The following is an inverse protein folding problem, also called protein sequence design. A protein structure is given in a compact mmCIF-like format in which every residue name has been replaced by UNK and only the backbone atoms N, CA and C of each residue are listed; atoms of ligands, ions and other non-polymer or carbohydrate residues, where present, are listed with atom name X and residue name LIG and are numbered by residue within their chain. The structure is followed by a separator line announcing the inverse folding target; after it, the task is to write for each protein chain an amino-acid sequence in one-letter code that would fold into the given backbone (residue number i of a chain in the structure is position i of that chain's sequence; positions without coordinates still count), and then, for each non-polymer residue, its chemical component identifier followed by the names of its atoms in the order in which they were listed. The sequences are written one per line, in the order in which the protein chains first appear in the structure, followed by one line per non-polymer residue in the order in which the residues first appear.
data_IF_005273120632
#
_entry.id   IF_005273120632
#
_cell.length_a   1.000
_cell.length_b   1.000
_cell.length_c   1.000
_cell.angle_alpha   90.00
_cell.angle_beta   90.00
_cell.angle_gamma   90.00
#
_symmetry.space_group_name_H-M   'P 1'
#
loop_
_entity.id
_entity.type
_entity.pdbx_description
1 polymer ?
#
# COMPACT_ATOMS: atom_id res chain seq x y z
N UNK A 1 -7.70 -0.62 -8.01
CA UNK A 1 -7.81 -1.23 -9.16
C UNK A 1 -7.08 -1.11 -10.61
N UNK A 2 -7.01 0.21 -10.66
CA UNK A 2 -6.40 1.01 -11.94
C UNK A 2 -4.82 0.30 -12.06
N UNK A 3 -4.33 0.46 -10.94
CA UNK A 3 -3.04 0.47 -10.83
C UNK A 3 -2.29 -1.51 -11.11
N UNK A 4 -3.02 -2.31 -10.81
CA UNK A 4 -2.95 -3.88 -11.19
C UNK A 4 -3.19 -3.53 -12.47
N UNK A 5 -4.21 -3.52 -13.10
CA UNK A 5 -4.54 -3.16 -14.40
C UNK A 5 -3.21 -3.01 -15.67
N UNK A 6 -2.80 -2.15 -14.88
CA UNK A 6 -1.04 -1.28 -15.63
C UNK A 6 -0.60 -2.26 -15.74
N UNK A 7 0.07 -3.27 -14.37
CA UNK A 7 0.58 -3.90 -14.36
C UNK A 7 0.66 -5.33 -15.06
N UNK A 8 -0.53 -5.76 -14.71
CA UNK A 8 -1.26 -6.94 -15.88
C UNK A 8 -1.41 -7.04 -17.00
N UNK A 9 -1.63 -5.23 -17.94
CA UNK A 9 -1.74 -5.20 -19.19
C UNK A 9 -0.15 -5.49 -19.54
N UNK A 10 0.86 -4.91 -18.63
CA UNK A 10 2.60 -4.60 -19.02
C UNK A 10 2.93 -6.23 -19.03
N UNK A 11 2.71 -6.95 -17.93
CA UNK A 11 2.89 -8.26 -17.79
C UNK A 11 2.35 -9.51 -19.12
N UNK A 12 0.81 -8.84 -19.77
CA UNK A 12 0.65 -9.39 -20.38
C UNK A 12 0.91 -9.01 -21.79
N UNK A 13 1.38 -7.75 -22.36
CA UNK A 13 2.02 -7.71 -23.41
C UNK A 13 3.69 -8.24 -23.72
N UNK A 14 3.97 -8.48 -22.49
CA UNK A 14 5.39 -9.19 -22.41
C UNK A 14 5.15 -10.56 -22.89
N UNK A 15 4.40 -11.06 -22.60
CA UNK A 15 4.13 -12.57 -22.69
C UNK A 15 3.21 -13.34 -24.17
N UNK A 16 2.38 -12.14 -24.43
CA UNK A 16 1.80 -12.21 -25.82
C UNK A 16 3.27 -12.10 -26.74
N UNK A 17 4.01 -11.52 -26.40
CA UNK A 17 5.37 -10.98 -27.73
C UNK A 17 6.04 -12.22 -27.35
N UNK A 18 6.76 -13.22 -26.25
CA UNK A 18 7.13 -14.36 -25.95
C UNK A 18 6.98 -15.58 -26.97
N UNK A 19 5.43 -15.40 -26.91
CA UNK A 19 4.29 -16.50 -27.28
C UNK A 19 4.11 -16.14 -28.83
N UNK A 20 4.36 -15.26 -29.51
CA UNK A 20 4.51 -14.82 -30.87
C UNK A 20 2.99 -14.83 -31.09
N UNK A 21 1.97 -14.33 -30.26
CA UNK A 21 0.71 -13.93 -30.29
C UNK A 21 0.24 -12.62 -31.04
N UNK A 22 0.81 -12.78 -32.05
CA UNK A 22 0.82 -11.80 -33.19
C UNK A 22 -0.98 -11.06 -33.23
N UNK A 23 -1.61 -11.56 -32.81
CA UNK A 23 -3.11 -10.93 -33.29
C UNK A 23 -3.69 -10.30 -32.00
N UNK A 24 -3.13 -10.70 -31.28
CA UNK A 24 -3.72 -9.83 -29.71
C UNK A 24 -2.66 -8.98 -29.25
N UNK A 25 -1.71 -8.61 -29.88
CA UNK A 25 -0.70 -7.94 -29.29
C UNK A 25 -1.45 -6.45 -29.39
N UNK A 26 -1.88 -5.85 -30.24
CA UNK A 26 -2.45 -4.83 -31.03
C UNK A 26 -3.29 -4.44 -29.81
N UNK A 27 -4.21 -5.44 -29.12
CA UNK A 27 -5.18 -5.09 -28.23
C UNK A 27 -4.28 -4.61 -26.86
N UNK A 28 -3.36 -5.56 -26.47
CA UNK A 28 -3.36 -6.02 -25.33
C UNK A 28 -2.34 -4.35 -25.26
N UNK A 29 -1.33 -3.83 -26.18
CA UNK A 29 -0.35 -2.65 -26.29
C UNK A 29 -1.62 -1.51 -26.09
N UNK A 30 -2.56 -1.55 -26.47
CA UNK A 30 -3.57 -0.86 -26.23
C UNK A 30 -4.01 -0.35 -24.52
N UNK A 31 -4.61 -1.31 -24.00
CA UNK A 31 -4.73 -1.11 -23.18
C UNK A 31 -3.60 -1.16 -22.36
N UNK A 32 -2.40 -1.45 -22.17
CA UNK A 32 -1.35 -1.14 -21.61
C UNK A 32 -0.89 0.44 -21.72
N UNK A 33 -0.55 1.03 -22.91
CA UNK A 33 -0.97 2.42 -23.10
C UNK A 33 -2.12 2.92 -22.32
N UNK A 34 -3.11 2.55 -22.51
CA UNK A 34 -4.46 3.36 -21.25
C UNK A 34 -4.44 3.12 -19.72
N UNK A 35 -3.76 2.35 -19.00
CA UNK A 35 -3.73 2.25 -17.94
C UNK A 35 -2.33 2.73 -17.63
N UNK A 36 -0.77 2.49 -18.46
CA UNK A 36 0.21 3.10 -17.62
C UNK A 36 0.33 4.91 -18.26
N UNK A 37 -1.47 5.10 -18.47
CA UNK A 37 -0.71 6.91 -18.94
C UNK A 37 -1.08 7.41 -17.50
N UNK A 38 0.21 7.98 -17.14
CA UNK A 38 0.32 8.64 -15.98
C UNK A 38 -0.43 10.16 -15.77
N UNK A 39 -0.45 10.84 -17.32
CA UNK A 39 -1.26 12.17 -16.53
C UNK A 39 -2.72 11.84 -16.43
N UNK A 40 -3.92 10.96 -17.21
CA UNK A 40 -4.89 10.26 -16.80
C UNK A 40 -4.82 9.87 -15.54
N UNK A 41 -3.67 9.26 -15.00
CA UNK A 41 -3.68 8.76 -13.47
C UNK A 41 -3.48 10.08 -12.26
N UNK A 42 -2.83 10.78 -13.10
CA UNK A 42 -2.75 12.10 -11.74
C UNK A 42 -3.86 12.98 -11.81
N UNK A 43 -5.12 12.91 -12.91
CA UNK A 43 -6.42 13.73 -12.79
C UNK A 43 -7.09 13.12 -12.78
N UNK A 44 -7.10 11.83 -12.52
CA UNK A 44 -8.18 11.07 -11.84
C UNK A 44 -8.13 10.54 -10.31
N UNK A 45 -6.59 10.59 -10.04
CA UNK A 45 -6.40 10.02 -8.67
C UNK A 45 -5.34 10.84 -7.63
N UNK A 46 -4.94 11.55 -8.25
CA UNK A 46 -3.71 13.31 -7.31
C UNK A 46 -4.99 13.64 -6.84
N UNK A 47 -4.78 14.12 -5.43
CA UNK A 47 -5.27 15.36 -4.91
C UNK A 47 -3.90 16.26 -4.42
N UNK A 48 -3.83 17.27 -4.81
CA UNK A 48 -2.88 18.45 -4.99
C UNK A 48 -3.38 18.88 -3.40
N UNK A 49 -4.64 19.07 -2.53
CA UNK A 49 -4.35 19.65 -1.58
C UNK A 49 -4.24 18.71 -0.30
N UNK A 50 -4.27 16.88 -0.29
CA UNK A 50 -4.00 15.75 0.10
C UNK A 50 -2.58 15.26 -0.16
N UNK A 51 -1.70 15.65 -1.32
CA UNK A 51 -0.98 15.22 -1.48
C UNK A 51 -0.25 13.59 -1.59
N UNK A 52 -1.41 12.92 -2.23
CA UNK A 52 -1.88 11.67 -2.16
C UNK A 52 -2.36 10.85 -3.64
N UNK A 53 -2.55 10.18 -4.08
CA UNK A 53 -3.95 9.52 -4.40
C UNK A 53 -5.10 8.51 -3.82
N UNK A 54 -5.64 8.25 -4.42
CA UNK A 54 -6.98 8.51 -3.50
C UNK A 54 -7.98 7.76 -4.37
N UNK A 55 -9.41 7.11 -4.07
CA UNK A 55 -10.18 6.25 -4.89
C UNK A 55 -11.15 7.67 -5.00
N UNK A 56 -11.77 7.75 -5.82
CA UNK A 56 -13.11 8.71 -6.40
C UNK A 56 -14.35 8.24 -5.94
N UNK A 57 -15.45 8.60 -5.72
CA UNK A 57 -16.69 7.78 -5.13
C UNK A 57 -17.81 9.04 -4.78
N UNK A 58 -19.26 8.81 -4.60
CA UNK A 58 -20.21 9.48 -3.79
C UNK A 58 -20.10 9.05 -2.34
N UNK A 59 -19.17 10.43 -1.83
CA UNK A 59 -18.28 10.14 0.25
C UNK A 59 -18.77 11.17 0.28
N UNK A 60 -19.10 10.72 1.66
CA UNK A 60 -19.29 11.98 3.26
C UNK A 60 -18.56 11.33 4.09
N UNK A 61 -17.41 12.89 4.63
CA UNK A 61 -16.82 12.78 5.42
C UNK A 61 -17.20 12.32 6.99
N UNK A 62 -18.89 12.80 7.23
CA UNK A 62 -19.35 12.43 8.18
C UNK A 62 -20.57 11.47 8.24
N UNK A 63 -19.75 10.93 8.22
CA UNK A 63 -21.04 8.99 9.00
C UNK A 63 -20.96 8.85 10.07
N UNK A 64 -21.54 8.49 10.85
CA UNK A 64 -21.59 7.38 11.97
C UNK A 64 -22.50 6.33 11.92
N UNK A 65 -21.65 5.17 13.29
CA UNK A 65 -22.28 4.33 13.56
C UNK A 65 -23.42 4.54 14.80
N UNK A 66 -24.71 4.26 14.14
CA UNK A 66 -25.67 4.17 15.41
C UNK A 66 -25.87 2.90 16.34
N UNK A 67 -26.49 3.16 17.89
CA UNK A 67 -26.33 2.19 18.56
C UNK A 67 -27.27 0.80 18.33
N UNK A 68 -28.38 1.28 17.08
CA UNK A 68 -29.12 0.19 16.48
C UNK A 68 -28.42 -0.62 15.51
N UNK A 69 -26.92 -0.10 15.13
CA UNK A 69 -25.81 -0.78 14.27
C UNK A 69 -26.14 -0.70 12.66
N UNK A 70 -26.85 0.42 12.57
CA UNK A 70 -27.04 1.26 11.54
C UNK A 70 -25.85 2.61 11.37
N UNK A 71 -25.18 2.77 9.83
CA UNK A 71 -24.69 3.97 9.44
C UNK A 71 -25.29 4.72 8.84
N UNK A 72 -25.30 5.91 9.80
CA UNK A 72 -25.69 7.06 9.64
C UNK A 72 -25.13 8.12 8.76
N UNK A 73 -25.65 8.93 7.51
CA UNK A 73 -24.45 9.68 7.05
C UNK A 73 -25.28 11.17 7.36
N UNK A 74 -24.62 12.36 8.20
CA UNK A 74 -25.04 13.11 8.84
C UNK A 74 -24.44 14.36 8.09
N UNK A 75 -23.80 13.81 6.98
CA UNK A 75 -23.65 15.10 5.73
C UNK A 75 -23.57 14.43 4.45
N UNK A 76 -24.90 15.21 3.77
CA UNK A 76 -25.33 14.45 2.25
C UNK A 76 -23.54 14.18 1.74
N UNK A 77 -23.65 12.88 0.88
CA UNK A 77 -22.34 12.80 0.04
C UNK A 77 -22.03 13.16 -0.96
N UNK A 78 -20.89 14.06 -1.58
CA UNK A 78 -21.21 14.35 -2.85
C UNK A 78 -19.86 14.07 -3.98
N UNK A 79 -19.76 13.87 -5.22
CA UNK A 79 -18.81 13.03 -5.70
C UNK A 79 -17.31 13.38 -5.89
N UNK A 80 -16.72 12.60 -5.08
CA UNK A 80 -14.87 13.14 -4.72
C UNK A 80 -14.09 11.67 -4.01
N UNK A 81 -13.04 12.93 -4.52
CA UNK A 81 -11.71 11.91 -3.49
C UNK A 81 -11.91 11.43 -2.25
N UNK A 82 -11.89 10.13 -2.03
CA UNK A 82 -11.97 10.01 -0.86
C UNK A 82 -11.02 10.00 0.44
N UNK A 83 -10.03 11.38 0.68
CA UNK A 83 -9.33 11.73 0.98
C UNK A 83 -9.18 12.01 2.33
N UNK A 84 -10.06 11.67 2.81
CA UNK A 84 -9.94 11.49 4.61
C UNK A 84 -9.33 9.88 4.93
N UNK A 85 -8.90 9.23 3.82
CA UNK A 85 -7.95 8.57 4.58
C UNK A 85 -6.74 8.11 3.61
N UNK A 86 -5.45 7.36 4.62
CA UNK A 86 -4.03 7.41 3.48
C UNK A 86 -3.60 6.13 4.08
N UNK A 87 -3.01 5.24 3.70
CA UNK A 87 -2.62 4.29 3.40
C UNK A 87 -2.09 3.42 2.18
N UNK A 88 -2.58 1.98 2.12
CA UNK A 88 -1.75 1.39 1.28
C UNK A 88 -2.20 1.18 0.07
N UNK A 89 -3.25 1.95 -0.34
CA UNK A 89 -4.35 2.01 -1.63
C UNK A 89 -3.44 3.10 -1.93
N UNK A 90 -3.22 3.89 -1.12
CA UNK A 90 -2.72 5.45 -1.93
C UNK A 90 -1.36 5.68 -2.47
N UNK A 91 -0.86 4.45 -2.12
CA UNK A 91 0.82 4.06 -2.43
C UNK A 91 1.03 3.05 -3.35
N UNK A 92 -0.13 2.54 -4.32
CA UNK A 92 -0.10 1.47 -5.02
C UNK A 92 1.00 2.03 -6.51
N UNK A 93 1.10 2.85 -6.98
CA UNK A 93 1.88 3.56 -8.21
C UNK A 93 3.21 3.25 -7.65
N UNK A 94 3.20 3.63 -5.99
CA UNK A 94 5.19 3.58 -6.05
C UNK A 94 5.54 2.13 -5.72
N UNK A 95 4.50 1.39 -5.07
CA UNK A 95 4.22 -0.16 -5.01
C UNK A 95 4.60 -1.33 -6.08
N UNK A 96 3.93 -0.24 -7.27
CA UNK A 96 4.08 -0.97 -8.78
C UNK A 96 4.84 -0.22 -9.63
N UNK A 97 5.88 0.38 -9.37
CA UNK A 97 7.01 0.80 -9.85
C UNK A 97 6.43 2.10 -11.03
N UNK A 98 5.16 2.06 -11.06
CA UNK A 98 4.40 2.94 -12.42
C UNK A 98 4.57 4.36 -12.16
N UNK A 99 5.68 4.95 -11.17
CA UNK A 99 6.00 6.34 -10.83
C UNK A 99 7.84 6.55 -12.03
N UNK A 100 7.60 7.30 -12.32
CA UNK A 100 9.47 8.04 -12.82
C UNK A 100 9.69 8.24 -11.52
N UNK A 101 11.28 7.83 -11.71
CA UNK A 101 12.02 8.34 -10.49
C UNK A 101 12.27 10.13 -9.95
N UNK A 102 12.04 10.71 -10.90
CA UNK A 102 12.59 11.73 -10.73
C UNK A 102 10.53 12.77 -10.18
N UNK A 103 9.76 12.07 -10.35
CA UNK A 103 8.60 12.31 -10.01
C UNK A 103 8.15 12.87 -8.50
N UNK A 104 8.09 13.84 -8.63
CA UNK A 104 7.95 14.92 -6.98
C UNK A 104 7.03 13.77 -5.75
N UNK A 105 6.16 13.46 -6.72
CA UNK A 105 5.01 12.26 -5.92
C UNK A 105 5.84 11.36 -4.98
N UNK A 106 6.97 10.66 -5.85
CA UNK A 106 7.89 9.53 -5.27
C UNK A 106 8.32 10.33 -3.89
N UNK A 107 8.92 11.08 -4.03
CA UNK A 107 9.29 12.10 -3.32
C UNK A 107 8.67 11.77 -1.38
N UNK A 108 7.29 12.36 -2.22
CA UNK A 108 5.60 12.78 -1.08
C UNK A 108 5.74 11.25 -0.38
N UNK A 109 5.56 10.38 -1.41
CA UNK A 109 5.28 9.03 -1.28
C UNK A 109 6.55 8.57 0.17
N UNK A 110 7.90 9.52 -0.36
CA UNK A 110 8.78 8.47 0.87
C UNK A 110 8.59 8.92 1.67
N UNK A 111 7.85 10.52 2.25
CA UNK A 111 7.81 11.03 3.10
C UNK A 111 6.79 10.27 4.11
N UNK A 112 5.84 9.94 3.34
CA UNK A 112 4.65 9.94 4.17
C UNK A 112 5.07 8.26 4.64
N UNK A 113 5.56 7.16 4.07
CA UNK A 113 5.74 5.82 3.95
C UNK A 113 6.94 6.12 5.73
N UNK A 114 7.56 6.84 5.57
CA UNK A 114 8.71 7.06 6.39
C UNK A 114 8.43 7.95 7.74
N UNK A 115 7.22 8.66 8.17
CA UNK A 115 6.83 9.01 8.98
C UNK A 115 6.03 7.96 10.37
N UNK A 116 6.25 8.08 11.37
CA UNK A 116 5.84 7.53 12.41
C UNK A 116 4.35 7.22 13.01
N UNK A 117 3.95 9.13 12.30
CA UNK A 117 2.68 9.51 12.61
C UNK A 117 1.78 9.16 11.45
N UNK A 118 2.24 8.64 10.28
CA UNK A 118 1.65 7.77 9.24
C UNK A 118 1.57 6.58 9.08
N UNK A 119 2.58 6.23 8.12
CA UNK A 119 2.19 4.64 8.19
C UNK A 119 4.09 3.90 8.80
N UNK A 120 4.55 4.55 9.30
CA UNK A 120 5.58 3.84 9.91
C UNK A 120 5.97 3.67 11.07
N UNK A 121 5.97 2.20 11.19
CA UNK A 121 6.77 1.33 12.71
C UNK A 121 7.88 0.95 12.85
N UNK A 122 8.36 0.20 13.99
CA UNK A 122 9.15 -0.46 14.23
C UNK A 122 9.17 -2.02 14.16
N UNK A 123 7.97 -2.60 13.41
CA UNK A 123 7.78 -3.09 13.05
C UNK A 123 7.06 -4.05 11.34
N UNK A 124 7.15 -2.74 10.77
CA UNK A 124 6.80 -2.44 9.63
C UNK A 124 6.15 -1.57 9.35
N UNK A 125 5.45 -1.09 7.66
CA UNK A 125 4.27 -0.46 7.51
C UNK A 125 2.64 -0.32 8.30
N UNK A 126 2.27 0.42 8.67
CA UNK A 126 0.98 0.18 8.78
C UNK A 126 -0.61 -0.16 7.22
N UNK A 127 -1.09 -0.81 7.48
CA UNK A 127 -2.23 -0.45 6.80
C UNK A 127 -3.06 0.39 5.90
N UNK A 128 -2.79 1.54 7.35
CA UNK A 128 -3.70 2.91 7.59
C UNK A 128 -2.83 3.70 7.90
N UNK A 129 -2.70 5.13 7.84
CA UNK A 129 -2.33 6.25 8.48
C UNK A 129 -2.82 6.08 10.16
N UNK A 130 -1.86 6.23 11.04
CA UNK A 130 -2.37 6.77 12.15
C UNK A 130 -2.89 8.12 12.84
N UNK A 131 -2.52 9.53 11.71
CA UNK A 131 -2.88 10.54 12.10
C UNK A 131 -2.96 10.88 10.58
N UNK A 132 -4.14 12.02 10.47
CA UNK A 132 -4.43 12.55 9.02
C UNK A 132 -4.90 13.66 9.44
N UNK A 133 -4.37 15.17 8.66
CA UNK A 133 -4.74 16.53 8.68
C UNK A 133 -4.62 17.05 10.56
N UNK A 134 -3.45 16.26 11.51
CA UNK A 134 -3.04 16.74 12.72
C UNK A 134 -3.95 15.92 13.21
N UNK A 135 -4.82 15.04 13.19
CA UNK A 135 -5.54 14.24 14.21
C UNK A 135 -5.50 13.14 13.67
N UNK A 136 -6.19 12.22 15.18
CA UNK A 136 -6.24 10.77 14.95
C UNK A 136 -6.93 10.40 13.76
N UNK A 137 -6.28 9.13 12.97
CA UNK A 137 -7.24 9.44 11.65
C UNK A 137 -8.76 8.18 11.72
N UNK A 138 -9.60 8.67 11.55
CA UNK A 138 -11.21 7.91 11.43
C UNK A 138 -11.53 6.70 11.20
N UNK A 139 -10.13 6.05 10.61
CA UNK A 139 -10.33 4.40 10.22
C UNK A 139 -9.42 3.64 10.93
N UNK A 140 -8.46 4.30 11.59
CA UNK A 140 -7.50 3.69 12.47
C UNK A 140 -7.63 3.06 13.54
N UNK A 141 -7.28 2.02 13.78
CA UNK A 141 -8.11 1.00 14.89
C UNK A 141 -9.88 0.81 14.98
N UNK A 142 -10.54 1.50 13.92
CA UNK A 142 -11.98 1.53 13.68
C UNK A 142 -12.49 0.46 13.48
N UNK A 143 -13.13 0.13 13.99
CA UNK A 143 -14.48 -1.22 14.35
C UNK A 143 -15.17 -0.74 13.04
N UNK A 144 -15.50 -1.64 11.98
CA UNK A 144 -16.37 -1.53 11.09
C UNK A 144 -18.28 -1.80 11.58
N UNK A 145 -18.10 -2.88 12.45
CA UNK A 145 -19.20 -3.35 13.13
C UNK A 145 -18.92 -4.34 14.52
N UNK A 146 -20.35 -4.33 15.52
CA UNK A 146 -20.19 -5.23 16.85
C UNK A 146 -19.01 -6.28 16.84
N UNK A 147 -19.15 -6.65 15.94
CA UNK A 147 -18.49 -8.19 14.98
C UNK A 147 -16.97 -8.16 14.41
N UNK A 148 -16.71 -7.02 13.48
CA UNK A 148 -15.71 -6.54 12.31
C UNK A 148 -15.06 -5.62 13.03
N UNK A 149 -13.53 -6.70 13.40
CA UNK A 149 -12.61 -5.73 14.32
C UNK A 149 -11.84 -5.02 13.37
N UNK A 150 -10.73 -4.14 13.12
CA UNK A 150 -10.07 -3.48 12.69
C UNK A 150 -9.12 -4.17 11.74
N UNK A 151 -9.16 -5.03 10.36
CA UNK A 151 -8.55 -5.67 9.62
C UNK A 151 -7.46 -5.04 8.97
N UNK A 152 -7.81 -4.24 8.17
CA UNK A 152 -6.92 -3.28 6.68
C UNK A 152 -7.15 -1.67 7.67
N UNK A 153 -6.99 -1.96 8.52
CA UNK A 153 -7.23 -0.27 9.71
C UNK A 153 -5.97 -0.49 10.22
N UNK A 154 -4.49 -0.69 10.52
CA UNK A 154 -3.77 -0.34 11.51
C UNK A 154 -2.79 -1.84 11.13
N UNK A 155 -3.54 -3.17 11.25
CA UNK A 155 -2.37 -3.76 11.39
C UNK A 155 -1.51 -3.79 10.14
N UNK A 156 -0.34 -4.56 9.97
CA UNK A 156 0.84 -4.71 9.36
C UNK A 156 0.92 -6.06 8.37
N UNK A 157 0.92 -5.99 7.14
CA UNK A 157 0.55 -7.13 6.01
C UNK A 157 1.85 -7.49 5.45
N UNK A 158 2.31 -8.41 5.35
CA UNK A 158 3.85 -8.68 4.56
C UNK A 158 3.58 -8.83 3.26
N UNK A 159 2.47 -8.98 2.41
CA UNK A 159 2.55 -8.83 1.38
C UNK A 159 2.68 -7.34 0.58
N UNK A 160 1.86 -6.40 1.86
CA UNK A 160 2.02 -5.37 1.09
C UNK A 160 3.54 -4.77 1.50
N UNK A 161 3.98 -5.23 2.97
CA UNK A 161 5.60 -4.60 2.89
C UNK A 161 6.63 -5.34 2.15
N UNK A 162 6.11 -6.40 1.43
CA UNK A 162 7.56 -6.62 -0.14
C UNK A 162 6.88 -6.34 -0.66
N UNK A 163 5.83 -5.68 -1.15
CA UNK A 163 5.77 -4.52 -2.21
C UNK A 163 6.76 -3.44 -2.61
N UNK A 164 6.44 -2.98 -1.16
CA UNK A 164 7.20 -1.58 -0.39
C UNK A 164 8.87 -1.88 -0.79
N UNK A 165 8.79 -2.92 0.01
CA UNK A 165 10.81 -3.07 0.14
C UNK A 165 10.90 -3.20 -1.33
N UNK A 166 10.48 -4.30 -2.62
CA UNK A 166 10.93 -4.10 -3.78
C UNK A 166 10.74 -2.74 -4.53
N UNK A 167 9.56 -2.22 -4.13
CA UNK A 167 9.78 -0.61 -4.83
C UNK A 167 10.83 0.14 -4.37
N UNK A 168 11.25 0.70 -2.95
CA UNK A 168 12.02 1.01 -2.45
C UNK A 168 13.35 0.40 -2.85
N UNK A 169 13.69 -0.37 -2.97
CA UNK A 169 14.96 -1.20 -3.41
C UNK A 169 15.25 -1.09 -5.15
N UNK A 170 14.02 -0.78 -6.28
CA UNK A 170 13.97 -0.78 -7.06
C UNK A 170 14.42 1.34 -7.07
N UNK A 171 13.68 2.03 -6.22
CA UNK A 171 13.72 3.51 -6.53
C UNK A 171 15.31 3.70 -5.74
N UNK A 172 15.97 3.28 -5.18
CA UNK A 172 17.40 3.11 -4.85
C UNK A 172 18.30 2.89 -5.70
N UNK A 173 17.87 2.08 -6.66
CA UNK A 173 18.83 1.58 -7.71
C UNK A 173 19.30 2.51 -8.53
N UNK A 174 18.15 2.88 -9.17
CA UNK A 174 17.84 3.96 -10.45
C UNK A 174 18.20 4.94 -10.30
N UNK A 175 18.70 5.68 -11.56
CA UNK A 175 18.75 7.10 -11.16
C UNK A 175 17.75 8.36 -10.45
N UNK A 176 17.80 9.40 -9.48
CA UNK A 176 16.49 10.12 -9.54
C UNK A 176 17.14 10.76 -7.76
N UNK A 177 16.42 11.98 -8.12
CA UNK A 177 16.72 12.56 -6.57
C UNK A 177 16.42 12.06 -5.62
N UNK A 178 15.50 10.94 -5.50
CA UNK A 178 14.83 10.24 -4.26
C UNK A 178 16.20 9.15 -4.10
N UNK A 179 16.75 8.76 -4.89
CA UNK A 179 17.58 7.15 -4.45
C UNK A 179 18.11 7.32 -3.35
N UNK A 180 18.65 8.09 -3.15
CA UNK A 180 19.26 8.11 -0.83
C UNK A 180 18.08 7.72 -0.60
N UNK A 181 17.13 8.31 -0.41
CA UNK A 181 16.44 8.45 0.62
C UNK A 181 15.71 6.69 0.62
N UNK A 182 15.19 6.47 -0.67
CA UNK A 182 14.56 5.34 -0.85
C UNK A 182 15.61 4.32 -0.41
N UNK A 183 16.72 4.19 -0.63
CA UNK A 183 17.86 2.92 0.15
C UNK A 183 18.01 3.23 1.63
N UNK A 184 17.81 4.03 2.30
CA UNK A 184 17.71 4.82 3.74
C UNK A 184 16.64 3.84 4.21
N UNK A 185 15.40 4.05 3.67
CA UNK A 185 14.00 4.03 4.07
C UNK A 185 13.86 2.43 4.14
N UNK A 186 14.62 1.49 2.72
CA UNK A 186 14.46 -0.09 2.52
C UNK A 186 15.40 -0.58 3.47
N UNK A 187 16.32 0.37 3.94
CA UNK A 187 17.32 -0.23 4.98
C UNK A 187 16.71 -0.79 6.24
N UNK A 188 15.95 0.03 6.70
CA UNK A 188 14.99 0.00 7.98
C UNK A 188 14.24 -0.26 8.06
N UNK A 189 13.21 -0.51 7.34
CA UNK A 189 12.00 -1.29 7.33
C UNK A 189 11.82 -2.71 6.70
N UNK A 190 13.18 -3.17 6.18
CA UNK A 190 13.65 -4.47 5.94
C UNK A 190 14.20 -4.89 6.99
N UNK A 191 15.06 -4.15 8.01
CA UNK A 191 15.27 -4.33 9.21
C UNK A 191 14.26 -4.56 10.20
N UNK A 192 13.68 -3.72 10.53
CA UNK A 192 12.17 -4.08 11.44
C UNK A 192 11.07 -5.15 10.83
N UNK A 193 10.84 -5.07 9.54
CA UNK A 193 10.07 -6.61 9.22
C UNK A 193 10.35 -7.94 9.61
N UNK A 194 11.80 -8.47 9.37
CA UNK A 194 12.61 -9.27 9.69
C UNK A 194 12.85 -9.67 11.28
N UNK A 195 13.54 -8.71 11.80
CA UNK A 195 13.15 -8.58 13.50
C UNK A 195 12.27 -9.17 14.06
N UNK A 196 11.19 -8.48 13.92
CA UNK A 196 10.01 -8.63 14.45
C UNK A 196 9.07 -10.02 14.39
N UNK A 197 9.15 -10.12 12.54
CA UNK A 197 8.98 -11.66 12.28
C UNK A 197 9.70 -12.24 12.81
N UNK A 198 10.81 -12.57 13.03
CA UNK A 198 11.84 -13.25 13.63
C UNK A 198 11.81 -13.26 15.28
N UNK A 199 11.64 -12.56 16.16
CA UNK A 199 10.95 -12.72 17.25
C UNK A 199 9.85 -13.08 17.76
N UNK A 200 8.72 -12.74 16.71
CA UNK A 200 7.28 -13.45 17.13
C UNK A 200 7.35 -14.93 16.45
N UNK A 201 8.35 -15.29 15.73
CA UNK A 201 8.58 -16.82 15.51
C UNK A 201 9.15 -17.15 16.73
N UNK A 202 10.28 -16.65 17.10
CA UNK A 202 11.05 -17.59 18.01
C UNK A 202 10.18 -17.84 19.73
N UNK A 203 9.52 -16.39 20.08
CA UNK A 203 8.37 -16.62 21.05
C UNK A 203 7.20 -17.69 20.88
N UNK A 204 6.51 -17.73 19.76
CA UNK A 204 5.10 -18.08 19.46
C UNK A 204 5.61 -19.62 18.64
N UNK A 205 6.41 -19.53 17.83
CA UNK A 205 6.64 -21.17 17.30
C UNK A 205 6.05 -21.16 15.47
N UNK A 206 5.37 -19.78 15.33
CA UNK A 206 4.19 -19.74 14.24
C UNK A 206 4.78 -18.43 13.43
N UNK A 207 4.25 -17.93 11.85
CA UNK A 207 3.86 -17.28 11.18
C UNK A 207 2.25 -16.97 11.28
N UNK A 208 2.19 -15.69 11.32
CA UNK A 208 0.89 -14.66 11.53
C UNK A 208 0.39 -14.22 10.23
N UNK A 209 -0.98 -14.36 10.11
CA UNK A 209 -1.43 -13.11 9.11
C UNK A 209 -1.23 -11.83 9.03
N UNK A 210 -1.55 -11.36 9.86
CA UNK A 210 -0.62 -9.98 9.84
C UNK A 210 -0.11 -9.51 11.32
N UNK A 211 0.11 -8.53 11.55
CA UNK A 211 1.43 -8.01 12.43
C UNK A 211 0.67 -6.51 13.26
N UNK A 212 0.36 -6.88 14.78
CA UNK A 212 0.07 -5.35 15.53
C UNK A 212 1.19 -4.00 15.16
N UNK A 213 0.66 -3.20 14.92
CA UNK A 213 1.47 -2.09 14.62
C UNK A 213 1.78 -1.27 15.91
N UNK A 214 1.46 -1.47 17.29
CA UNK A 214 2.15 -1.07 18.14
C UNK A 214 2.77 -1.84 19.07
N UNK A 215 2.59 -2.97 19.24
CA UNK A 215 3.26 -4.34 20.12
C UNK A 215 4.15 -5.17 19.26
N UNK A 216 3.76 -5.32 17.71
CA UNK A 216 4.54 -6.48 16.81
C UNK A 216 4.15 -7.71 17.08
N UNK A 217 3.22 -7.80 18.22
CA UNK A 217 2.77 -9.27 18.11
C UNK A 217 1.57 -9.75 16.94
N UNK A 218 2.07 -11.11 16.73
CA UNK A 218 1.35 -11.93 15.77
C UNK A 218 -0.11 -12.04 16.23
N UNK A 219 -1.36 -11.94 15.23
CA UNK A 219 -2.27 -11.30 14.97
C UNK A 219 -3.00 -12.31 13.75
N UNK A 220 -4.47 -12.74 13.75
CA UNK A 220 -5.25 -13.16 13.24
C UNK A 220 -5.39 -14.79 13.48
N UNK A 221 -4.94 -14.99 11.63
CA UNK A 221 -4.85 -16.78 11.45
C UNK A 221 -3.37 -17.44 11.45
N UNK A 222 -3.09 -18.41 12.83
CA UNK A 222 -1.81 -19.17 12.07
C UNK A 222 -2.32 -20.85 11.98
N UNK A 223 -0.63 -21.81 11.81
CA UNK A 223 -0.28 -20.77 10.79
C UNK A 223 -0.48 -20.26 9.49
N UNK A 224 -0.04 -19.18 9.37
CA UNK A 224 -0.03 -18.08 8.19
C UNK A 224 1.18 -18.16 7.18
N UNK A 225 1.34 -19.67 6.99
CA UNK A 225 2.29 -19.69 5.77
C UNK A 225 1.90 -19.38 4.35
N UNK A 226 0.81 -18.56 4.03
CA UNK A 226 0.15 -17.84 2.52
C UNK A 226 1.57 -16.71 2.15
N UNK A 227 1.25 -15.52 2.52
CA UNK A 227 1.91 -14.62 1.78
C UNK A 227 2.98 -14.16 2.97
N UNK A 228 2.61 -14.77 4.22
CA UNK A 228 3.87 -14.21 5.18
C UNK A 228 5.02 -14.52 5.30
N UNK A 229 5.07 -16.36 4.25
CA UNK A 229 6.06 -16.43 3.71
C UNK A 229 7.16 -16.12 2.91
N UNK A 230 6.74 -14.54 2.50
CA UNK A 230 7.39 -13.87 1.58
C UNK A 230 8.75 -13.10 2.52
N UNK A 231 8.92 -13.38 3.49
CA UNK A 231 9.66 -13.42 4.74
C UNK A 231 10.91 -13.61 4.12
N UNK A 232 10.88 -14.85 3.64
CA UNK A 232 11.94 -15.65 3.08
C UNK A 232 12.78 -14.72 1.92
N UNK A 233 11.69 -14.55 0.74
CA UNK A 233 11.98 -13.44 -0.10
C UNK A 233 13.07 -12.35 0.83
N UNK A 234 12.66 -11.64 1.12
CA UNK A 234 12.77 -10.27 1.93
C UNK A 234 14.06 -10.70 3.05
N UNK A 235 14.49 -12.06 3.27
CA UNK A 235 15.94 -11.80 3.99
C UNK A 235 16.67 -12.31 2.82
N UNK A 236 16.36 -13.13 1.98
CA UNK A 236 17.30 -13.05 0.73
C UNK A 236 17.31 -11.74 0.11
N UNK A 237 16.85 -10.67 0.27
CA UNK A 237 16.80 -9.67 -0.76
C UNK A 237 17.04 -9.71 -2.04
N UNK A 238 15.89 -11.22 -2.29
CA UNK A 238 15.43 -11.19 -3.89
C UNK A 238 13.86 -11.32 -4.43
N UNK A 239 13.79 -9.64 -4.89
CA UNK A 239 12.29 -9.69 -5.33
C UNK A 239 12.04 -9.49 -6.73
N UNK A 240 12.45 -10.87 -7.37
CA UNK A 240 12.28 -11.17 -9.07
C UNK A 240 11.78 -11.55 -9.66
#
# INVERSE_FOLDING_TARGET
MRCWMAMSSTVMLKLAKLANATDWIPIIQSDQILFNNLTALDQLHWSDSAKGYFDYGLHSYNVKMMDDGTRHVLTPPEYRLVDDVFGYVNIFPFLLRQLPANSPKVGTILTNISDPNCLWTDFGLRSVAKIQNGKAARYYDAWNDAGDAPYWRGPIWINMNYFALDALKYYSTIDGPYKSQAGVIYTNLRANVIKNMGNVFNQTGFIWEHYNDKNGNGEGTRPFTGWSALVLAIMADDYR
#
